data_IF_686916135613
#
_entry.id   IF_686916135613
#
_cell.length_a   1.000
_cell.length_b   1.000
_cell.length_c   1.000
_cell.angle_alpha   90.00
_cell.angle_beta   90.00
_cell.angle_gamma   90.00
#
_symmetry.space_group_name_H-M   'P 1'
#
loop_
_entity.id
_entity.type
_entity.pdbx_description
1 polymer ?
#
# COMPACT_ATOMS: atom_id res chain seq x y z
N UNK A 1 -3.36 -14.97 -13.83
CA UNK A 1 -3.23 -15.07 -12.63
C UNK A 1 -1.99 -14.32 -11.64
N UNK A 2 -2.18 -13.34 -11.90
CA UNK A 2 -0.93 -12.43 -11.04
C UNK A 2 -1.37 -12.56 -9.85
N UNK A 3 -0.57 -13.34 -9.09
CA UNK A 3 0.62 -13.18 -7.74
C UNK A 3 1.27 -12.01 -7.28
N UNK A 4 1.07 -11.36 -5.98
CA UNK A 4 1.40 -10.49 -4.97
C UNK A 4 2.37 -9.36 -5.63
N UNK A 5 3.34 -8.58 -4.53
CA UNK A 5 4.39 -8.16 -4.57
C UNK A 5 5.40 -9.55 -4.56
N UNK A 6 5.23 -10.28 -3.66
CA UNK A 6 5.67 -11.47 -3.58
C UNK A 6 5.90 -12.09 -5.25
N UNK A 7 5.49 -11.97 -6.30
CA UNK A 7 5.56 -12.30 -7.56
C UNK A 7 6.92 -11.76 -7.97
N UNK A 8 6.67 -10.42 -7.67
CA UNK A 8 7.86 -9.58 -8.21
C UNK A 8 9.28 -9.53 -7.52
N UNK A 9 8.98 -9.73 -6.34
CA UNK A 9 10.16 -9.73 -5.50
C UNK A 9 10.70 -10.69 -5.22
N UNK A 10 10.05 -11.87 -4.61
CA UNK A 10 10.48 -12.52 -4.03
C UNK A 10 11.04 -14.44 -4.60
N UNK A 11 11.78 -14.51 -5.05
CA UNK A 11 12.34 -15.55 -6.11
C UNK A 11 11.44 -17.22 -5.47
N UNK A 12 11.33 -17.75 -6.36
CA UNK A 12 10.67 -19.45 -5.95
C UNK A 12 11.28 -19.82 -4.77
N UNK A 13 13.05 -19.76 -4.81
CA UNK A 13 13.27 -20.27 -3.37
C UNK A 13 12.77 -20.11 -2.36
N UNK A 14 13.41 -18.31 -2.28
CA UNK A 14 12.70 -17.98 -0.95
C UNK A 14 11.05 -17.89 -0.49
N UNK A 15 10.47 -18.23 -1.99
CA UNK A 15 8.67 -18.11 -1.44
C UNK A 15 8.68 -19.57 -0.92
N UNK A 16 9.30 -20.88 -0.88
CA UNK A 16 9.09 -22.21 -0.46
C UNK A 16 9.60 -21.64 0.96
N UNK A 17 10.74 -21.24 1.36
CA UNK A 17 11.38 -21.10 2.47
C UNK A 17 10.71 -20.35 3.70
N UNK A 18 9.56 -19.29 2.77
CA UNK A 18 8.71 -18.19 3.91
C UNK A 18 7.64 -19.04 4.02
N UNK A 19 7.05 -20.05 3.26
CA UNK A 19 5.85 -20.87 3.36
C UNK A 19 6.11 -22.03 4.45
N UNK A 20 7.50 -22.49 4.50
CA UNK A 20 7.59 -23.41 5.64
C UNK A 20 8.03 -22.91 6.91
N UNK A 21 8.82 -21.16 6.95
CA UNK A 21 8.54 -20.52 8.10
C UNK A 21 7.35 -20.15 8.26
N UNK A 22 6.10 -20.09 7.75
CA UNK A 22 4.70 -19.59 8.05
C UNK A 22 4.15 -20.66 8.84
N UNK A 23 4.28 -21.87 8.02
CA UNK A 23 4.05 -23.30 8.40
C UNK A 23 4.25 -23.62 10.06
N UNK A 24 5.69 -23.41 10.44
CA UNK A 24 6.48 -23.77 11.65
C UNK A 24 5.82 -22.44 12.85
N UNK A 25 5.91 -21.66 12.60
CA UNK A 25 4.96 -20.19 13.22
C UNK A 25 3.81 -20.48 13.32
N UNK A 26 2.86 -20.63 12.39
CA UNK A 26 1.16 -21.03 12.59
C UNK A 26 1.09 -22.14 13.71
N UNK A 27 1.95 -23.42 13.33
CA UNK A 27 1.40 -24.61 14.12
C UNK A 27 2.28 -24.42 15.69
N UNK A 28 3.25 -24.20 15.40
CA UNK A 28 3.97 -23.81 16.84
C UNK A 28 4.21 -25.33 17.39
N UNK A 29 4.22 -26.74 16.49
CA UNK A 29 4.57 -27.67 17.01
C UNK A 29 5.60 -28.49 15.91
N UNK A 30 5.88 -29.68 16.64
CA UNK A 30 7.11 -30.27 15.43
C UNK A 30 5.96 -30.64 14.30
N UNK A 31 7.12 -30.46 12.89
CA UNK A 31 6.33 -30.61 11.32
C UNK A 31 7.36 -32.18 10.85
N UNK A 32 7.15 -32.96 10.16
CA UNK A 32 7.89 -33.76 9.70
C UNK A 32 8.62 -33.27 8.16
N UNK A 33 9.71 -33.50 7.73
CA UNK A 33 10.28 -32.98 6.33
C UNK A 33 9.68 -33.55 5.42
N UNK A 34 8.57 -34.58 5.62
CA UNK A 34 7.92 -35.46 4.81
C UNK A 34 6.63 -34.46 4.60
N UNK A 35 6.05 -33.83 5.80
CA UNK A 35 4.84 -33.04 4.99
C UNK A 35 5.47 -32.25 4.60
N UNK A 36 6.21 -31.28 5.13
CA UNK A 36 6.90 -29.84 4.28
C UNK A 36 7.11 -30.21 2.99
N UNK A 37 7.68 -31.44 2.49
CA UNK A 37 7.87 -31.91 1.12
C UNK A 37 6.66 -31.92 -0.07
N UNK A 38 5.69 -32.34 0.83
CA UNK A 38 4.24 -32.76 0.61
C UNK A 38 3.40 -31.18 -0.21
N UNK A 39 3.62 -29.99 1.37
CA UNK A 39 3.10 -28.99 1.29
C UNK A 39 3.70 -27.98 0.36
N UNK A 40 4.84 -28.05 -0.34
CA UNK A 40 5.63 -27.64 -0.87
C UNK A 40 5.82 -27.80 -2.60
N UNK A 41 5.02 -29.25 -2.36
CA UNK A 41 5.41 -29.83 -3.78
C UNK A 41 6.83 -30.31 -4.40
N UNK A 42 7.37 -30.26 -3.62
CA UNK A 42 8.82 -30.42 -3.38
C UNK A 42 9.86 -31.71 -3.26
N UNK A 43 10.69 -32.58 -3.61
CA UNK A 43 11.65 -33.43 -3.68
C UNK A 43 12.52 -33.28 -1.70
N UNK A 44 11.85 -34.18 -1.40
CA UNK A 44 12.87 -33.93 0.24
C UNK A 44 13.79 -33.56 -0.15
N UNK A 45 15.08 -33.77 -0.97
CA UNK A 45 16.42 -33.32 -0.55
C UNK A 45 16.53 -32.01 -0.85
N UNK A 46 15.34 -31.27 -1.35
CA UNK A 46 14.51 -29.83 -1.57
C UNK A 46 14.63 -29.30 -0.19
N UNK A 47 13.76 -29.81 0.37
CA UNK A 47 13.15 -29.65 1.76
C UNK A 47 14.38 -29.70 2.81
N UNK A 48 15.36 -30.63 2.65
CA UNK A 48 16.62 -29.70 3.82
C UNK A 48 16.97 -28.68 3.20
N UNK A 49 17.70 -28.40 1.75
CA UNK A 49 18.48 -27.59 1.61
C UNK A 49 17.32 -26.45 1.96
N UNK A 50 16.09 -26.16 1.63
CA UNK A 50 15.15 -25.17 1.82
C UNK A 50 15.43 -24.43 3.91
N UNK A 51 15.67 -25.98 4.75
CA UNK A 51 15.52 -25.80 6.16
C UNK A 51 17.31 -25.20 6.72
N UNK A 52 18.36 -26.00 5.91
CA UNK A 52 19.67 -25.23 6.26
C UNK A 52 19.71 -23.66 5.94
N UNK A 53 18.79 -23.59 4.42
CA UNK A 53 18.66 -21.99 4.12
C UNK A 53 18.31 -21.12 5.14
N UNK A 54 16.81 -21.69 5.51
CA UNK A 54 16.64 -20.62 6.18
C UNK A 54 17.16 -20.81 7.79
N UNK A 55 18.13 -21.56 8.05
CA UNK A 55 18.77 -21.64 9.33
C UNK A 55 20.17 -20.41 9.33
N UNK A 56 20.44 -20.20 7.84
CA UNK A 56 21.84 -19.77 7.62
C UNK A 56 20.84 -18.25 7.63
N UNK A 57 19.70 -18.28 7.52
CA UNK A 57 19.13 -16.79 6.94
C UNK A 57 18.61 -16.06 7.91
N UNK A 58 17.96 -16.78 9.10
CA UNK A 58 17.64 -16.73 10.39
C UNK A 58 18.13 -17.58 11.17
N UNK A 59 19.51 -17.20 12.24
CA UNK A 59 20.10 -17.86 12.88
C UNK A 59 19.33 -18.79 13.93
N UNK A 60 19.63 -20.21 14.33
CA UNK A 60 18.27 -20.05 15.46
C UNK A 60 17.28 -19.98 15.52
N UNK A 61 16.21 -19.80 14.07
CA UNK A 61 14.45 -19.80 13.87
C UNK A 61 14.26 -21.18 14.25
N UNK A 62 15.11 -22.16 13.78
CA UNK A 62 14.79 -23.77 13.61
C UNK A 62 15.28 -24.53 14.83
N UNK A 63 14.43 -25.60 15.48
CA UNK A 63 15.17 -26.49 16.08
C UNK A 63 14.89 -28.11 15.33
N UNK A 64 16.02 -28.61 14.87
CA UNK A 64 15.89 -30.10 14.07
C UNK A 64 16.08 -30.90 15.06
N UNK A 65 15.55 -32.53 14.95
CA UNK A 65 15.60 -33.43 15.33
C UNK A 65 16.54 -34.58 13.86
N UNK A 66 17.51 -34.74 13.94
CA UNK A 66 17.64 -35.73 12.86
C UNK A 66 17.57 -36.22 12.42
N UNK A 67 17.28 -37.22 13.63
CA UNK A 67 16.76 -38.77 13.91
C UNK A 67 15.36 -38.83 13.21
N UNK A 68 14.21 -38.21 14.23
CA UNK A 68 13.06 -38.31 13.75
C UNK A 68 12.61 -37.51 12.25
N UNK A 69 13.48 -37.05 11.86
CA UNK A 69 13.62 -35.80 10.49
C UNK A 69 12.56 -34.63 10.62
N UNK A 70 12.22 -34.32 11.71
CA UNK A 70 11.42 -33.11 12.36
C UNK A 70 11.33 -32.11 12.84
N UNK A 71 10.97 -30.59 12.57
CA UNK A 71 11.74 -29.44 12.93
C UNK A 71 10.60 -28.83 13.49
N UNK A 72 10.84 -27.78 14.33
CA UNK A 72 9.91 -26.89 14.97
C UNK A 72 11.05 -25.34 14.76
N UNK A 73 9.85 -24.64 14.68
CA UNK A 73 10.58 -23.31 15.20
C UNK A 73 10.79 -23.27 16.85
N UNK A 74 11.92 -22.55 16.71
CA UNK A 74 12.91 -22.37 18.04
C UNK A 74 13.03 -21.18 18.23
N UNK A 75 12.19 -20.12 18.02
CA UNK A 75 12.28 -18.55 17.98
C UNK A 75 12.34 -17.90 19.81
N UNK A 76 13.25 -17.46 20.61
CA UNK A 76 13.11 -16.21 21.60
C UNK A 76 12.75 -15.27 22.08
N UNK A 77 11.66 -15.02 20.81
CA UNK A 77 10.94 -13.67 20.67
C UNK A 77 11.68 -12.87 19.60
N UNK A 78 12.92 -12.98 19.39
CA UNK A 78 13.42 -12.01 18.27
C UNK A 78 12.98 -11.78 17.00
N UNK A 79 12.28 -12.64 16.24
CA UNK A 79 11.88 -11.74 14.85
C UNK A 79 10.13 -12.96 14.84
N UNK A 80 9.14 -11.64 14.18
CA UNK A 80 8.24 -11.90 13.89
C UNK A 80 7.59 -12.26 12.29
N UNK A 81 6.66 -12.40 11.69
CA UNK A 81 6.90 -13.64 10.36
C UNK A 81 7.37 -11.99 9.37
N UNK A 82 7.03 -11.12 9.50
CA UNK A 82 6.74 -9.60 8.95
C UNK A 82 8.24 -9.47 9.03
N UNK A 83 9.10 -9.85 10.16
CA UNK A 83 10.56 -8.96 10.37
C UNK A 83 11.56 -9.95 9.26
N UNK A 84 10.88 -11.13 9.07
CA UNK A 84 11.40 -12.29 8.33
C UNK A 84 11.64 -12.28 6.68
N UNK A 85 10.48 -12.16 6.82
CA UNK A 85 9.96 -11.62 4.95
C UNK A 85 10.35 -10.93 4.48
N UNK A 86 10.78 -9.52 5.37
CA UNK A 86 11.43 -8.28 4.96
C UNK A 86 12.73 -8.66 5.03
N UNK A 87 14.04 -9.45 5.61
CA UNK A 87 14.68 -10.19 5.07
C UNK A 87 14.72 -10.74 4.00
N UNK A 88 13.86 -11.94 3.67
CA UNK A 88 14.18 -12.44 2.31
C UNK A 88 13.92 -11.22 1.16
N UNK A 89 12.80 -10.26 1.14
CA UNK A 89 12.82 -9.36 0.14
C UNK A 89 13.96 -8.61 0.54
N UNK A 90 14.93 -7.90 0.82
CA UNK A 90 16.02 -7.24 1.26
C UNK A 90 16.97 -8.26 0.38
N UNK A 91 16.81 -9.71 0.70
CA UNK A 91 17.70 -10.43 -0.32
C UNK A 91 17.32 -10.81 -1.67
N UNK A 92 16.16 -10.49 -1.93
CA UNK A 92 15.86 -10.10 -3.28
C UNK A 92 16.36 -10.01 -4.44
N UNK A 93 17.10 -10.13 -5.49
CA UNK A 93 17.69 -9.89 -6.55
C UNK A 93 16.54 -8.28 -7.36
N UNK A 94 15.40 -8.54 -6.98
CA UNK A 94 14.22 -7.60 -8.11
C UNK A 94 14.49 -6.11 -7.26
N UNK A 95 14.28 -6.93 -5.98
CA UNK A 95 14.31 -5.33 -4.93
C UNK A 95 15.27 -4.71 -4.75
N UNK A 96 17.14 -5.17 -4.49
CA UNK A 96 18.20 -4.56 -4.55
C UNK A 96 18.43 -3.98 -5.68
N UNK A 97 17.82 -4.25 -6.92
CA UNK A 97 17.91 -3.71 -8.16
C UNK A 97 16.66 -2.23 -8.10
N UNK A 98 15.72 -2.74 -7.68
CA UNK A 98 14.84 -1.42 -7.41
C UNK A 98 15.73 -0.22 -6.99
N UNK A 99 15.98 -0.72 -5.31
CA UNK A 99 16.50 0.37 -4.18
C UNK A 99 17.99 0.82 -5.45
N UNK A 100 18.55 0.53 -5.83
CA UNK A 100 19.93 0.53 -6.09
C UNK A 100 19.65 1.77 -7.76
N UNK A 101 18.41 1.34 -8.56
CA UNK A 101 18.32 1.92 -9.40
C UNK A 101 16.87 3.16 -9.20
N UNK A 102 16.74 3.36 -7.72
CA UNK A 102 16.08 4.75 -7.17
C UNK A 102 17.22 5.64 -6.51
N UNK A 103 18.45 5.26 -6.20
CA UNK A 103 19.22 6.13 -5.41
C UNK A 103 20.29 6.74 -6.29
N UNK A 104 20.95 5.86 -7.52
CA UNK A 104 22.05 6.16 -8.04
C UNK A 104 21.78 7.28 -9.79
N UNK A 105 21.98 8.22 -10.13
CA UNK A 105 21.50 8.66 -10.93
C UNK A 105 22.31 8.65 -12.07
N UNK A 106 23.63 8.43 -12.09
CA UNK A 106 24.59 7.98 -12.70
C UNK A 106 25.70 6.50 -12.64
N UNK A 107 24.90 5.39 -12.38
CA UNK A 107 25.28 4.18 -12.23
C UNK A 107 25.22 3.58 -13.73
N UNK A 108 26.92 3.17 -13.62
CA UNK A 108 26.13 2.11 -14.75
C UNK A 108 26.21 0.77 -14.97
N UNK A 109 26.22 -0.19 -15.72
CA UNK A 109 25.88 -1.12 -15.74
C UNK A 109 27.18 -2.35 -15.43
N UNK A 110 28.51 -2.05 -15.15
CA UNK A 110 29.05 -2.51 -14.07
C UNK A 110 29.22 -2.76 -13.05
N UNK A 111 29.18 -1.08 -12.94
CA UNK A 111 28.84 -1.25 -11.22
C UNK A 111 27.55 -1.34 -10.64
N UNK A 112 26.78 -1.67 -11.14
CA UNK A 112 25.28 -2.06 -10.72
C UNK A 112 25.54 -3.50 -10.48
N UNK A 113 26.37 -4.02 -11.35
CA UNK A 113 26.71 -5.94 -11.22
C UNK A 113 27.37 -5.85 -9.98
N UNK A 114 28.55 -5.11 -10.09
CA UNK A 114 29.43 -5.13 -8.86
C UNK A 114 28.26 -5.22 -7.48
N UNK A 115 27.65 -4.41 -7.16
CA UNK A 115 26.92 -3.83 -6.14
C UNK A 115 25.72 -4.93 -6.21
N UNK A 116 25.08 -5.98 -6.90
CA UNK A 116 24.26 -6.61 -7.08
C UNK A 116 25.22 -8.24 -6.97
N UNK A 117 26.49 -8.30 -6.73
CA UNK A 117 27.43 -9.49 -6.94
C UNK A 117 27.09 -10.62 -8.08
N UNK A 118 26.52 -9.89 -8.89
CA UNK A 118 26.14 -11.15 -9.89
C UNK A 118 27.01 -10.58 -10.99
N UNK A 119 27.39 -11.66 -12.48
CA UNK A 119 28.03 -11.22 -13.72
C UNK A 119 26.84 -10.72 -14.58
N UNK A 120 27.02 -9.88 -15.50
CA UNK A 120 26.65 -8.76 -16.42
C UNK A 120 25.67 -10.20 -17.56
N UNK A 121 26.07 -11.40 -17.83
CA UNK A 121 25.24 -11.98 -18.45
C UNK A 121 24.15 -13.00 -17.30
N UNK A 122 24.03 -12.73 -16.05
CA UNK A 122 23.46 -13.42 -15.28
C UNK A 122 22.26 -12.12 -14.77
N UNK A 123 22.86 -11.10 -14.76
CA UNK A 123 21.93 -9.71 -14.59
C UNK A 123 21.07 -9.99 -15.75
N UNK A 124 21.63 -9.90 -17.09
CA UNK A 124 20.28 -9.75 -18.32
C UNK A 124 19.70 -10.99 -17.87
N UNK A 125 19.97 -12.15 -17.98
CA UNK A 125 19.14 -13.68 -17.46
C UNK A 125 17.94 -13.10 -16.03
N UNK A 126 18.26 -12.31 -15.49
CA UNK A 126 17.53 -11.96 -14.41
C UNK A 126 16.60 -10.96 -14.48
N UNK A 127 16.98 -9.80 -15.59
CA UNK A 127 15.87 -9.02 -16.15
C UNK A 127 15.20 -9.15 -17.10
N UNK A 128 15.45 -10.03 -17.69
CA UNK A 128 14.54 -11.03 -18.77
C UNK A 128 13.34 -11.56 -18.05
N UNK A 129 13.31 -12.65 -16.87
CA UNK A 129 12.39 -12.77 -15.66
C UNK A 129 11.70 -11.78 -15.52
N UNK A 130 12.04 -11.07 -15.02
CA UNK A 130 11.84 -9.09 -14.27
C UNK A 130 11.05 -8.64 -14.66
N UNK A 131 11.03 -8.23 -16.28
CA UNK A 131 10.55 -7.59 -17.62
C UNK A 131 9.23 -8.51 -17.72
N UNK A 132 8.99 -9.81 -17.89
CA UNK A 132 8.06 -10.51 -18.10
C UNK A 132 6.62 -10.63 -16.89
N UNK A 133 7.35 -9.87 -15.69
CA UNK A 133 6.36 -9.96 -14.31
C UNK A 133 6.08 -8.49 -14.22
N UNK A 134 7.08 -7.59 -14.69
CA UNK A 134 6.79 -6.09 -14.29
C UNK A 134 5.27 -5.55 -14.27
N UNK A 135 4.86 -4.53 -13.83
CA UNK A 135 3.50 -4.10 -13.76
C UNK A 135 3.40 -3.29 -15.06
N UNK A 136 1.69 -3.56 -15.59
CA UNK A 136 2.04 -2.55 -16.95
C UNK A 136 2.39 -0.72 -16.82
N UNK A 137 2.94 -0.17 -17.69
CA UNK A 137 3.49 0.86 -17.56
C UNK A 137 4.28 1.42 -16.97
N UNK A 138 5.47 0.28 -16.64
CA UNK A 138 6.68 0.04 -15.81
C UNK A 138 7.45 -0.40 -16.38
N UNK A 139 8.77 0.29 -16.72
CA UNK A 139 9.76 -0.39 -17.68
C UNK A 139 11.24 0.29 -16.95
N UNK A 140 12.13 -0.93 -17.18
CA UNK A 140 13.80 0.01 -17.08
C UNK A 140 14.54 0.10 -18.26
N UNK A 141 15.13 1.21 -18.24
CA UNK A 141 15.66 1.56 -19.41
C UNK A 141 17.08 1.11 -18.95
N UNK A 142 17.62 -0.24 -20.45
CA UNK A 142 19.16 -0.61 -19.90
C UNK A 142 19.87 0.00 -20.09
N UNK A 143 19.80 1.02 -21.26
CA UNK A 143 20.95 2.35 -21.24
C UNK A 143 20.87 3.51 -20.91
N UNK A 144 20.43 3.60 -20.06
CA UNK A 144 20.03 4.76 -18.99
C UNK A 144 20.31 4.46 -17.35
N UNK A 145 19.81 2.87 -17.12
CA UNK A 145 19.55 2.27 -15.89
C UNK A 145 18.93 3.32 -14.83
N UNK A 146 17.32 3.40 -15.51
CA UNK A 146 16.49 4.61 -15.11
C UNK A 146 14.88 3.35 -15.12
N UNK A 147 14.59 3.15 -14.10
CA UNK A 147 13.31 2.97 -14.18
C UNK A 147 11.65 4.53 -14.92
N UNK A 148 11.82 3.87 -16.06
CA UNK A 148 10.27 4.94 -16.93
C UNK A 148 9.36 4.15 -17.16
N UNK A 149 8.62 5.30 -17.54
CA UNK A 149 7.18 4.97 -18.12
C UNK A 149 6.16 6.06 -17.54
N UNK A 150 4.97 5.43 -16.96
CA UNK A 150 3.69 6.21 -15.93
C UNK A 150 4.80 6.50 -14.39
N UNK A 151 4.79 7.74 -14.71
CA UNK A 151 5.38 8.46 -13.50
C UNK A 151 4.42 8.20 -12.19
N UNK A 152 3.10 8.41 -12.28
CA UNK A 152 2.42 8.00 -11.49
C UNK A 152 2.64 6.59 -10.71
N UNK A 153 2.34 5.79 -11.94
CA UNK A 153 2.18 4.13 -11.53
C UNK A 153 4.08 4.20 -11.23
N UNK A 154 4.88 4.55 -11.62
CA UNK A 154 6.16 4.40 -10.38
C UNK A 154 6.38 5.05 -9.26
N UNK A 155 5.76 5.64 -8.72
CA UNK A 155 5.96 6.85 -7.66
C UNK A 155 5.67 5.46 -6.67
N UNK A 156 4.32 5.31 -7.28
CA UNK A 156 3.04 4.26 -6.28
C UNK A 156 3.98 2.82 -6.16
N UNK A 157 4.70 2.49 -7.02
CA UNK A 157 5.24 1.02 -6.87
C UNK A 157 6.41 1.26 -5.88
N UNK A 158 7.19 2.63 -5.96
CA UNK A 158 8.34 2.71 -4.93
C UNK A 158 7.60 2.70 -3.76
N UNK A 159 6.86 3.30 -3.92
CA UNK A 159 6.00 3.85 -2.78
C UNK A 159 5.70 2.54 -1.93
N UNK A 160 4.99 1.50 -2.20
CA UNK A 160 4.32 0.37 -1.74
C UNK A 160 5.74 -0.95 -1.35
N UNK A 161 6.99 -0.04 -2.47
CA UNK A 161 8.16 -0.86 -1.59
C UNK A 161 8.92 -0.65 -0.60
N UNK A 162 8.47 0.90 -0.40
CA UNK A 162 9.39 1.36 0.65
C UNK A 162 8.69 1.04 2.11
N UNK A 163 6.86 0.95 1.70
CA UNK A 163 6.11 0.73 3.00
C UNK A 163 6.33 -1.02 3.39
N UNK A 164 6.42 -1.59 2.48
CA UNK A 164 6.65 -3.26 2.82
C UNK A 164 8.11 -3.41 3.27
N UNK A 165 9.67 -2.87 3.04
CA UNK A 165 10.59 -2.49 3.43
C UNK A 165 10.72 -1.73 4.88
N UNK A 166 9.94 -0.83 5.18
CA UNK A 166 10.09 -0.38 6.49
C UNK A 166 11.44 0.37 6.55
N UNK A 167 12.11 0.67 5.75
CA UNK A 167 13.61 1.02 5.43
C UNK A 167 14.03 2.05 4.49
N UNK A 168 13.84 2.99 4.93
CA UNK A 168 14.31 4.24 4.25
C UNK A 168 15.81 4.84 3.47
N UNK A 169 16.35 4.10 5.00
CA UNK A 169 18.04 3.85 3.89
C UNK A 169 18.32 3.19 2.45
N UNK A 170 17.32 2.04 2.61
CA UNK A 170 17.50 1.26 1.17
C UNK A 170 16.86 2.32 0.18
N UNK A 171 16.72 3.34 0.12
CA UNK A 171 16.21 4.07 -1.17
C UNK A 171 16.85 5.56 -0.82
N UNK A 172 18.15 5.77 0.17
CA UNK A 172 18.65 6.91 0.21
C UNK A 172 17.48 8.06 0.51
N UNK A 173 16.98 7.90 1.79
CA UNK A 173 15.78 8.68 2.15
C UNK A 173 16.22 8.67 3.51
N UNK A 174 17.24 9.57 4.48
CA UNK A 174 17.52 10.07 5.33
C UNK A 174 16.44 10.35 6.78
N UNK A 175 17.49 10.16 7.81
CA UNK A 175 15.84 10.89 9.18
C UNK A 175 16.24 11.93 8.70
N UNK A 176 17.05 12.69 8.47
CA UNK A 176 17.24 14.13 8.62
C UNK A 176 16.04 14.96 7.50
N UNK A 177 16.24 14.30 6.44
CA UNK A 177 15.16 14.78 5.06
C UNK A 177 13.47 14.11 5.60
N UNK A 178 13.10 13.37 5.58
CA UNK A 178 12.03 12.81 6.53
C UNK A 178 11.33 13.50 7.74
N UNK A 179 12.45 14.60 8.35
CA UNK A 179 11.87 14.96 10.16
C UNK A 179 11.58 16.53 8.98
N UNK A 180 12.44 17.10 7.96
CA UNK A 180 12.48 18.11 7.20
C UNK A 180 11.06 18.07 7.02
N UNK A 181 10.76 17.38 6.03
CA UNK A 181 9.49 16.73 5.33
C UNK A 181 8.04 16.61 6.16
N UNK A 182 8.55 16.72 7.46
CA UNK A 182 7.43 16.33 8.43
C UNK A 182 6.89 17.69 9.18
N UNK A 183 8.15 18.32 9.28
CA UNK A 183 8.20 19.70 9.73
C UNK A 183 6.93 20.98 8.82
N UNK A 184 7.42 20.97 7.18
CA UNK A 184 6.45 21.23 6.38
C UNK A 184 5.10 20.78 6.47
N UNK A 185 4.61 19.22 7.07
CA UNK A 185 3.37 18.56 6.65
C UNK A 185 2.63 18.91 8.30
N UNK A 186 3.69 19.56 9.43
CA UNK A 186 2.85 19.92 10.48
C UNK A 186 2.35 21.53 10.28
N UNK A 187 2.54 22.16 9.06
CA UNK A 187 2.55 23.42 8.90
C UNK A 187 0.94 23.29 8.10
N UNK A 188 1.36 22.22 7.35
CA UNK A 188 -0.58 21.90 6.59
C UNK A 188 -1.27 21.68 7.32
N UNK A 189 -0.51 20.47 7.99
CA UNK A 189 -2.04 20.12 9.02
C UNK A 189 -2.76 21.64 9.83
N UNK A 190 -1.96 22.57 10.54
CA UNK A 190 -2.53 23.53 10.83
C UNK A 190 -3.04 24.03 10.02
N UNK A 191 -2.78 25.30 8.92
CA UNK A 191 -3.13 25.70 7.82
C UNK A 191 -4.34 24.95 7.48
N UNK A 192 -4.24 23.96 7.32
CA UNK A 192 -5.56 23.15 6.53
C UNK A 192 -6.87 23.13 8.16
N UNK A 193 -6.19 23.40 9.19
CA UNK A 193 -7.21 23.02 10.27
C UNK A 193 -7.45 21.10 10.19
N UNK A 194 -6.40 20.75 10.45
CA UNK A 194 -6.15 18.87 10.19
C UNK A 194 -5.12 18.84 11.88
N UNK A 195 -6.02 17.56 12.28
CA UNK A 195 -5.54 17.03 13.44
C UNK A 195 -5.26 16.05 12.81
N UNK A 196 -3.76 15.62 13.23
CA UNK A 196 -2.97 14.32 12.24
C UNK A 196 -3.05 13.43 13.79
N UNK A 197 -3.92 12.07 13.10
CA UNK A 197 -3.53 10.93 14.72
C UNK A 197 -2.15 10.61 14.08
N UNK A 198 -0.62 10.35 15.17
CA UNK A 198 0.24 9.79 15.19
C UNK A 198 0.28 8.37 13.64
N UNK A 199 -0.52 7.69 13.63
CA UNK A 199 -0.59 6.23 13.48
C UNK A 199 -0.60 6.61 11.88
N UNK A 200 0.28 6.28 10.89
CA UNK A 200 0.49 6.27 9.81
C UNK A 200 1.26 7.83 8.87
N UNK A 201 1.82 8.28 10.10
CA UNK A 201 2.57 9.58 9.25
C UNK A 201 3.37 9.33 8.90
N UNK A 202 4.70 7.84 8.71
CA UNK A 202 5.57 7.79 7.75
C UNK A 202 5.04 7.45 6.64
N UNK A 203 3.80 6.62 6.69
CA UNK A 203 2.73 6.77 5.12
C UNK A 203 3.27 7.92 3.99
N UNK A 204 2.39 9.17 4.40
CA UNK A 204 2.49 9.95 3.75
C UNK A 204 3.70 10.54 4.03
N UNK A 205 5.17 10.50 4.41
CA UNK A 205 6.16 10.96 4.72
C UNK A 205 7.37 10.32 3.53
N UNK A 206 7.23 8.55 3.54
CA UNK A 206 7.38 8.29 2.36
C UNK A 206 6.88 8.70 1.04
N UNK A 207 5.69 9.19 0.65
CA UNK A 207 5.01 9.56 -0.32
C UNK A 207 5.79 10.56 -0.86
N UNK A 208 5.86 11.78 0.02
CA UNK A 208 6.46 12.70 -0.30
C UNK A 208 7.79 12.71 -0.62
N UNK A 209 8.67 11.90 0.33
CA UNK A 209 10.07 11.81 -0.35
C UNK A 209 10.44 11.46 -1.78
N UNK A 210 9.35 10.04 -2.32
CA UNK A 210 9.43 9.38 -3.19
C UNK A 210 9.30 10.63 -4.82
N UNK A 211 7.98 11.13 -4.22
CA UNK A 211 7.73 12.31 -5.46
C UNK A 211 8.89 13.15 -5.21
N UNK A 212 9.74 13.76 -4.21
CA UNK A 212 11.16 14.69 -3.85
C UNK A 212 12.11 14.08 -4.87
N UNK A 213 12.06 12.80 -4.95
CA UNK A 213 13.04 11.74 -5.47
C UNK A 213 12.97 11.87 -7.17
N UNK A 214 11.89 12.02 -7.08
CA UNK A 214 11.08 11.40 -9.03
C UNK A 214 11.11 12.35 -9.46
N UNK A 215 10.42 13.34 -9.17
CA UNK A 215 10.48 14.73 -9.98
C UNK A 215 11.87 14.70 -10.86
N UNK A 216 12.65 14.84 -9.92
CA UNK A 216 14.84 15.43 -10.49
C UNK A 216 14.91 14.32 -11.87
N UNK A 217 13.74 13.16 -11.80
CA UNK A 217 13.62 12.09 -13.15
C UNK A 217 12.96 12.43 -13.74
N UNK A 218 11.77 12.63 -13.91
CA UNK A 218 10.70 13.08 -14.44
C UNK A 218 9.56 13.41 -13.93
N UNK A 219 8.56 14.04 -14.62
CA UNK A 219 7.72 14.92 -13.88
C UNK A 219 5.96 14.26 -13.99
N UNK A 220 5.02 14.22 -12.73
CA UNK A 220 4.23 13.41 -13.56
C UNK A 220 3.34 14.20 -14.65
N UNK A 221 2.90 13.50 -15.65
CA UNK A 221 2.44 14.33 -16.76
C UNK A 221 0.63 13.48 -16.97
N UNK A 222 0.32 13.97 -15.70
CA UNK A 222 -0.93 14.33 -15.87
C UNK A 222 -1.92 15.59 -15.47
N UNK A 223 -3.13 15.54 -16.45
CA UNK A 223 -4.22 16.84 -15.35
C UNK A 223 -4.93 16.92 -14.74
N UNK A 224 -4.12 16.64 -13.38
CA UNK A 224 -4.43 16.64 -11.86
C UNK A 224 -4.80 17.93 -11.61
N UNK A 225 -6.12 17.74 -11.35
CA UNK A 225 -6.81 18.52 -10.57
C UNK A 225 -6.83 19.36 -9.34
N UNK A 226 -6.82 20.59 -9.01
CA UNK A 226 -6.52 20.83 -7.51
C UNK A 226 -7.19 20.14 -6.53
N UNK A 227 -7.24 19.66 -5.23
CA UNK A 227 -8.10 19.28 -4.49
C UNK A 227 -7.86 20.22 -2.74
N UNK A 228 -8.71 20.46 -1.85
CA UNK A 228 -8.33 21.06 -0.94
C UNK A 228 -7.04 21.26 -0.20
N UNK A 229 -6.34 20.06 -0.05
CA UNK A 229 -5.30 20.03 0.32
C UNK A 229 -4.25 20.83 -0.33
N UNK A 230 -3.99 20.43 -1.46
CA UNK A 230 -3.30 21.10 -2.60
C UNK A 230 -3.70 22.82 -2.61
N UNK A 231 -4.48 23.36 -2.24
CA UNK A 231 -4.34 24.48 -2.10
C UNK A 231 -3.50 25.08 -1.24
N UNK A 232 -4.25 24.57 0.73
CA UNK A 232 -2.80 24.61 1.76
C UNK A 232 -1.22 24.61 0.96
N UNK A 233 -1.01 23.21 0.70
CA UNK A 233 0.82 22.79 0.13
C UNK A 233 0.72 24.20 -0.90
N UNK A 234 0.19 24.73 -2.07
CA UNK A 234 0.62 25.49 -2.69
C UNK A 234 1.12 26.76 -2.16
N UNK A 235 0.08 27.32 -1.37
CA UNK A 235 0.93 28.50 -0.04
C UNK A 235 1.62 28.28 0.59
N UNK A 236 2.03 26.88 0.99
CA UNK A 236 3.22 26.55 2.36
C UNK A 236 4.43 26.88 1.63
N UNK A 237 4.59 25.86 0.47
CA UNK A 237 5.12 25.55 -0.67
C UNK A 237 5.94 26.84 -1.25
N UNK A 238 5.03 27.98 -1.88
CA UNK A 238 5.42 28.76 -2.06
C UNK A 238 6.41 30.53 -1.14
N UNK A 239 6.57 29.93 0.65
CA UNK A 239 6.86 30.60 0.72
C UNK A 239 8.17 29.65 1.37
N UNK A 240 8.88 28.68 0.80
CA UNK A 240 9.83 28.39 1.07
C UNK A 240 10.93 28.53 -0.46
N UNK A 241 11.83 29.05 0.37
CA UNK A 241 12.92 29.52 -1.11
C UNK A 241 13.59 28.74 -1.18
N UNK A 242 14.35 28.78 -2.17
CA UNK A 242 15.18 27.83 -3.32
C UNK A 242 14.54 27.00 -4.57
N UNK A 243 15.52 26.19 -4.68
CA UNK A 243 15.57 25.41 -5.55
C UNK A 243 14.56 24.06 -5.29
N UNK A 244 14.51 23.94 -4.07
CA UNK A 244 13.80 22.69 -3.23
C UNK A 244 12.41 23.37 -3.53
N UNK A 245 12.03 24.49 -2.16
CA UNK A 245 10.64 25.35 -2.50
C UNK A 245 9.94 24.84 -3.94
N UNK A 246 10.82 25.43 -5.52
CA UNK A 246 10.44 25.19 -6.25
C UNK A 246 9.56 24.21 -7.14
N UNK A 247 10.55 23.20 -5.99
CA UNK A 247 10.29 21.75 -6.79
C UNK A 247 9.20 20.96 -6.15
N UNK A 248 8.91 21.69 -5.17
CA UNK A 248 7.82 20.94 -4.19
C UNK A 248 6.38 21.88 -4.53
N UNK A 249 6.77 23.52 -5.20
CA UNK A 249 5.38 24.49 -5.78
C UNK A 249 5.33 23.58 -7.20
N UNK A 250 5.85 22.76 -7.65
CA UNK A 250 5.76 22.50 -9.17
C UNK A 250 4.83 21.22 -8.82
N UNK A 251 5.38 20.09 -7.72
CA UNK A 251 4.39 18.90 -7.40
C UNK A 251 3.14 18.76 -6.23
N UNK A 252 2.85 20.48 -6.01
CA UNK A 252 1.87 20.09 -4.91
C UNK A 252 0.66 19.78 -4.42
N UNK A 253 0.27 19.50 -6.16
CA UNK A 253 -1.39 18.55 -6.46
C UNK A 253 -0.89 17.18 -6.26
N UNK A 254 0.51 16.41 -6.62
CA UNK A 254 0.57 15.21 -6.41
C UNK A 254 1.02 15.28 -4.84
N UNK A 255 1.63 15.68 -4.10
CA UNK A 255 2.06 15.68 -3.17
C UNK A 255 0.93 15.04 -1.90
N UNK A 256 -0.23 16.56 -2.42
CA UNK A 256 -1.80 16.20 -1.53
C UNK A 256 -2.31 14.73 -1.88
N UNK A 257 -1.99 13.88 -2.81
CA UNK A 257 -2.53 12.90 -2.53
C UNK A 257 -2.09 12.03 -0.98
N UNK A 258 -1.05 11.83 -0.99
CA UNK A 258 -0.02 11.77 0.02
C UNK A 258 -0.69 11.68 1.33
N UNK A 259 -1.44 13.06 1.86
CA UNK A 259 -2.17 13.34 2.29
C UNK A 259 -3.58 12.26 3.08
N UNK A 260 -3.64 12.07 1.89
CA UNK A 260 -5.43 11.32 1.86
C UNK A 260 -5.63 9.49 2.33
N UNK A 261 -3.34 9.37 2.63
CA UNK A 261 -3.38 7.89 2.42
C UNK A 261 -3.38 7.89 4.37
N UNK A 262 -3.01 8.71 4.88
CA UNK A 262 -3.89 8.75 6.64
C UNK A 262 -5.21 8.93 7.01
N UNK A 263 -5.22 8.69 8.30
CA UNK A 263 -6.43 9.36 9.15
C UNK A 263 -6.49 10.83 9.20
N UNK A 264 -6.80 11.41 8.54
CA UNK A 264 -6.93 12.96 8.36
C UNK A 264 -8.49 13.51 9.26
N UNK A 265 -8.43 13.97 10.47
CA UNK A 265 -9.55 14.77 11.23
C UNK A 265 -9.28 16.20 10.81
N UNK A 266 -10.72 16.09 10.29
CA UNK A 266 -10.46 18.21 10.32
C UNK A 266 -11.33 18.94 11.48
N UNK A 267 -10.62 20.46 12.07
CA UNK A 267 -11.21 20.90 12.94
C UNK A 267 -13.12 21.21 12.50
N UNK A 268 -13.51 20.95 13.59
CA UNK A 268 -15.13 21.21 13.38
C UNK A 268 -15.32 22.49 12.63
N UNK A 269 -14.50 23.99 12.79
CA UNK A 269 -14.59 24.58 12.20
C UNK A 269 -14.46 24.88 11.02
N UNK A 270 -13.11 24.03 10.25
CA UNK A 270 -13.01 23.67 8.93
C UNK A 270 -13.59 22.67 8.09
N UNK A 271 -14.59 21.86 8.91
CA UNK A 271 -15.39 20.81 8.05
C UNK A 271 -15.99 21.55 6.98
N UNK A 272 -16.85 22.24 7.55
CA UNK A 272 -17.80 23.49 7.21
C UNK A 272 -17.15 23.52 5.54
N UNK A 273 -15.54 24.63 5.38
CA UNK A 273 -15.14 24.75 4.17
C UNK A 273 -14.59 23.56 3.51
N UNK A 274 -14.40 22.25 3.47
CA UNK A 274 -14.05 21.44 3.09
C UNK A 274 -15.01 20.99 2.31
N UNK A 275 -16.14 21.00 2.92
CA UNK A 275 -17.18 20.44 2.14
C UNK A 275 -17.87 21.59 1.03
N UNK A 276 -17.72 22.42 1.95
CA UNK A 276 -18.09 23.69 0.75
C UNK A 276 -17.08 23.70 -0.44
N UNK A 277 -15.91 23.39 -0.17
CA UNK A 277 -15.30 23.47 -1.57
C UNK A 277 -15.35 22.44 -2.56
N UNK A 278 -15.24 21.04 -1.87
CA UNK A 278 -15.65 19.72 -2.88
C UNK A 278 -17.00 20.02 -3.55
N UNK A 279 -18.35 20.89 -2.96
CA UNK A 279 -19.29 20.63 -3.38
C UNK A 279 -19.35 21.82 -4.52
N UNK A 280 -18.81 23.32 -4.12
CA UNK A 280 -19.35 24.03 -5.40
C UNK A 280 -18.29 24.67 -6.43
N UNK A 281 -16.95 23.52 -6.09
CA UNK A 281 -16.12 23.14 -7.93
C UNK A 281 -16.60 21.95 -8.56
N UNK A 282 -17.70 21.67 -8.31
CA UNK A 282 -17.95 20.44 -9.08
C UNK A 282 -16.84 19.18 -9.20
N UNK A 283 -16.21 18.82 -8.27
CA UNK A 283 -15.00 17.96 -7.99
C UNK A 283 -15.39 16.79 -8.05
N UNK A 284 -15.38 16.07 -8.86
CA UNK A 284 -16.65 14.81 -9.34
C UNK A 284 -17.73 15.12 -10.10
N UNK A 285 -18.07 14.63 -10.39
CA UNK A 285 -19.82 14.14 -10.76
C UNK A 285 -20.40 13.25 -9.51
N UNK A 286 -19.46 12.73 -8.69
CA UNK A 286 -19.68 12.05 -7.87
C UNK A 286 -20.20 12.72 -6.52
N UNK A 287 -19.90 13.63 -6.08
CA UNK A 287 -19.80 15.11 -5.10
C UNK A 287 -21.35 14.91 -4.95
N UNK A 288 -22.45 15.18 -5.74
CA UNK A 288 -23.71 15.25 -5.75
C UNK A 288 -24.16 14.02 -5.29
N UNK A 289 -23.84 12.79 -4.57
CA UNK A 289 -24.36 11.84 -3.98
C UNK A 289 -23.88 11.99 -3.04
N UNK A 290 -22.58 12.30 -2.66
CA UNK A 290 -22.17 12.49 -1.29
C UNK A 290 -23.19 13.20 -0.41
N UNK A 291 -23.67 14.46 -1.14
CA UNK A 291 -24.48 15.62 -0.84
C UNK A 291 -25.82 15.51 0.44
N UNK A 292 -26.24 14.00 0.49
CA UNK A 292 -27.07 13.99 2.39
C UNK A 292 -25.97 13.45 3.29
N UNK A 293 -24.83 12.68 2.82
CA UNK A 293 -24.39 12.30 3.89
C UNK A 293 -22.83 13.55 4.94
N UNK A 294 -23.06 14.83 4.24
CA UNK A 294 -22.89 15.99 4.93
C UNK A 294 -24.37 16.32 5.97
N UNK A 295 -25.19 15.84 5.97
CA UNK A 295 -26.27 16.40 7.13
C UNK A 295 -25.38 16.02 8.65
N UNK A 296 -26.19 16.90 9.24
CA UNK A 296 -25.24 17.28 11.12
C UNK A 296 -24.93 15.90 11.36
N UNK A 297 -25.80 15.18 11.45
CA UNK A 297 -25.27 13.73 11.80
C UNK A 297 -24.20 12.84 11.78
N UNK A 298 -24.16 13.16 10.21
CA UNK A 298 -23.33 12.30 9.20
C UNK A 298 -21.69 12.80 8.51
N UNK A 299 -21.80 14.05 8.86
CA UNK A 299 -20.85 15.05 8.65
C UNK A 299 -18.94 14.30 8.60
N UNK A 300 -18.65 13.33 9.13
CA UNK A 300 -17.48 12.65 9.58
C UNK A 300 -17.44 11.63 8.49
N UNK A 301 -18.63 10.96 8.36
CA UNK A 301 -18.48 10.12 7.07
C UNK A 301 -18.41 10.18 5.59
N UNK A 302 -19.54 11.41 5.83
CA UNK A 302 -19.08 12.22 4.59
C UNK A 302 -17.65 12.41 3.91
N UNK A 303 -16.84 13.33 4.62
CA UNK A 303 -15.34 13.20 4.74
C UNK A 303 -14.86 12.32 4.56
N UNK A 304 -15.13 11.45 5.45
CA UNK A 304 -14.21 9.77 4.77
C UNK A 304 -14.48 9.33 3.95
N UNK A 305 -16.18 9.45 3.12
CA UNK A 305 -16.35 9.12 2.18
C UNK A 305 -15.29 9.63 0.62
N UNK A 306 -15.11 11.20 0.71
CA UNK A 306 -13.96 11.92 -0.06
C UNK A 306 -12.87 12.02 -0.29
N UNK A 307 -12.58 11.51 1.33
CA UNK A 307 -11.21 10.68 1.39
C UNK A 307 -10.75 9.82 0.69
N UNK A 308 -11.82 8.97 0.58
CA UNK A 308 -12.11 7.29 0.25
C UNK A 308 -11.69 7.91 -1.32
N UNK A 309 -12.72 8.59 -2.01
CA UNK A 309 -12.68 9.32 -3.28
C UNK A 309 -11.50 9.21 -4.25
N UNK A 310 -11.31 10.48 -3.12
CA UNK A 310 -9.69 11.17 -3.21
C UNK A 310 -8.43 10.50 -3.04
N UNK A 311 -8.24 9.20 -2.41
CA UNK A 311 -7.31 8.35 -1.93
C UNK A 311 -7.11 7.52 -3.08
N UNK A 312 -8.37 6.88 -3.57
CA UNK A 312 -9.00 5.67 -4.36
C UNK A 312 -8.25 5.61 -5.91
N UNK A 313 -7.54 6.44 -6.40
CA UNK A 313 -6.15 6.48 -7.59
C UNK A 313 -4.64 6.09 -6.75
N UNK A 314 -4.45 6.32 -5.47
CA UNK A 314 -3.48 5.45 -4.99
C UNK A 314 -3.41 4.41 -4.39
N UNK A 315 -4.85 3.66 -3.94
CA UNK A 315 -5.06 2.74 -3.34
C UNK A 315 -5.92 1.26 -3.54
N UNK A 316 -5.82 1.61 -4.91
CA UNK A 316 -6.78 0.53 -5.67
C UNK A 316 -5.65 -0.49 -6.38
N UNK A 317 -4.52 -0.56 -6.18
CA UNK A 317 -3.54 -2.07 -6.45
C UNK A 317 -3.26 -2.72 -5.00
N UNK A 318 -3.33 -2.37 -4.23
CA UNK A 318 -3.07 -3.22 -2.54
C UNK A 318 -4.18 -3.97 -3.11
N UNK A 319 -5.88 -3.29 -3.44
CA UNK A 319 -6.81 -4.20 -3.44
C UNK A 319 -7.41 -4.95 -4.63
N UNK A 320 -6.90 -4.19 -5.82
CA UNK A 320 -7.06 -4.85 -7.27
C UNK A 320 -6.44 -6.43 -7.31
N UNK A 321 -5.47 -6.44 -6.28
CA UNK A 321 -4.70 -8.40 -6.05
C UNK A 321 -5.69 -9.45 -5.88
N UNK A 322 -6.77 -8.84 -5.26
CA UNK A 322 -8.03 -9.73 -5.14
C UNK A 322 -9.21 -10.17 -5.96
N UNK A 323 -8.46 -10.09 -7.41
CA UNK A 323 -9.28 -10.31 -8.63
C UNK A 323 -11.02 -9.93 -8.68
N UNK A 324 -11.40 -9.55 -8.01
CA UNK A 324 -12.95 -9.26 -7.87
C UNK A 324 -13.07 -7.61 -9.00
N UNK A 325 -11.96 -7.26 -8.86
CA UNK A 325 -12.32 -5.86 -9.24
C UNK A 325 -11.72 -5.13 -10.93
N UNK A 326 -11.41 -6.81 -11.44
CA UNK A 326 -10.76 -5.92 -13.07
C UNK A 326 -11.80 -5.53 -13.81
N UNK A 327 -12.98 -6.30 -13.47
CA UNK A 327 -14.28 -6.08 -14.44
C UNK A 327 -15.02 -4.72 -13.77
N UNK A 328 -14.78 -3.91 -13.02
CA UNK A 328 -15.33 -2.71 -12.00
C UNK A 328 -14.98 -1.36 -12.29
N UNK A 329 -14.76 -1.43 -13.51
CA UNK A 329 -13.78 0.01 -13.71
C UNK A 329 -14.68 0.32 -15.09
N UNK A 330 -15.62 0.88 -15.23
CA UNK A 330 -16.17 1.62 -16.45
C UNK A 330 -17.08 2.55 -15.50
N UNK A 331 -16.65 3.95 -15.75
CA UNK A 331 -17.53 5.20 -15.37
C UNK A 331 -19.15 4.72 -14.84
N UNK A 332 -19.59 4.26 -15.59
CA UNK A 332 -21.13 3.61 -15.15
C UNK A 332 -21.02 3.42 -14.08
N UNK A 333 -20.34 2.26 -13.30
CA UNK A 333 -20.44 1.63 -12.38
C UNK A 333 -20.61 2.60 -10.77
N UNK A 334 -19.83 3.44 -10.87
CA UNK A 334 -19.49 4.34 -9.91
C UNK A 334 -20.38 5.17 -9.65
N UNK A 335 -21.14 5.71 -10.58
CA UNK A 335 -22.29 6.61 -10.91
C UNK A 335 -23.68 5.76 -10.37
N UNK A 336 -23.72 4.50 -11.05
CA UNK A 336 -24.98 3.93 -10.78
C UNK A 336 -25.24 3.04 -9.11
N UNK A 337 -24.27 2.85 -8.50
CA UNK A 337 -23.57 2.82 -7.05
C UNK A 337 -23.84 3.44 -6.22
N UNK A 338 -23.48 4.37 -6.88
CA UNK A 338 -23.82 5.83 -5.31
C UNK A 338 -24.91 6.45 -5.44
N UNK A 339 -25.91 6.27 -6.80
CA UNK A 339 -27.42 6.62 -6.87
C UNK A 339 -27.99 5.15 -6.32
N UNK A 340 -27.86 4.54 -5.92
CA UNK A 340 -28.37 3.25 -5.31
C UNK A 340 -28.40 3.24 -3.95
N UNK A 341 -27.24 3.59 -3.07
CA UNK A 341 -26.53 3.56 -1.66
C UNK A 341 -27.50 5.07 -1.53
N UNK A 342 -27.92 6.05 -2.32
CA UNK A 342 -28.54 7.93 -1.86
C UNK A 342 -30.13 7.20 -2.08
N UNK A 343 -30.49 6.17 -2.54
CA UNK A 343 -32.02 5.89 -2.34
C UNK A 343 -32.35 4.86 -1.25
N UNK A 344 -31.74 4.31 -0.71
CA UNK A 344 -31.82 3.47 0.58
C UNK A 344 -31.51 3.50 1.72
N UNK A 345 -30.59 4.63 1.82
CA UNK A 345 -30.01 4.86 3.48
C UNK A 345 -30.76 5.79 4.44
N UNK A 346 -31.97 6.60 3.56
CA UNK A 346 -32.88 6.90 4.90
C UNK A 346 -34.23 6.02 4.89
N UNK A 347 -33.99 5.61 6.14
CA UNK A 347 -34.82 5.54 7.20
C UNK A 347 -34.96 4.97 8.50
N UNK A 348 -34.67 5.88 9.35
CA UNK A 348 -35.18 6.00 11.06
C UNK A 348 -33.79 5.61 11.87
N UNK A 349 -32.91 6.26 11.86
CA UNK A 349 -31.84 5.95 13.17
C UNK A 349 -30.79 5.08 12.83
N UNK A 350 -31.69 3.36 12.06
CA UNK A 350 -30.57 2.85 11.90
C UNK A 350 -30.43 2.30 10.42
N UNK A 351 -29.05 1.84 10.41
CA UNK A 351 -28.54 2.06 8.85
C UNK A 351 -29.20 0.35 8.47
N UNK A 352 -30.08 -0.17 7.82
CA UNK A 352 -31.01 -0.59 7.21
C UNK A 352 -31.10 -1.01 5.92
N UNK A 353 -30.04 -1.53 5.49
CA UNK A 353 -29.66 -1.87 4.19
C UNK A 353 -30.42 -3.25 3.84
N UNK A 354 -31.53 -2.53 2.99
CA UNK A 354 -32.72 -3.93 2.64
C UNK A 354 -32.29 -3.84 0.85
N UNK A 355 -31.26 -5.19 0.51
CA UNK A 355 -31.24 -5.48 -0.96
C UNK A 355 -31.07 -7.02 -1.08
N UNK A 356 -31.46 -7.35 -2.47
CA UNK A 356 -31.12 -8.65 -3.10
C UNK A 356 -30.14 -8.64 -4.08
N UNK A 357 -29.17 -7.90 -4.66
CA UNK A 357 -27.88 -8.06 -5.03
C UNK A 357 -26.46 -8.29 -4.22
N UNK A 358 -25.62 -9.32 -4.73
CA UNK A 358 -24.54 -9.59 -4.28
C UNK A 358 -23.40 -8.37 -3.90
N UNK A 359 -23.32 -7.59 -5.24
CA UNK A 359 -22.52 -6.39 -5.48
C UNK A 359 -22.49 -5.53 -4.39
N UNK A 360 -23.13 -5.01 -3.48
CA UNK A 360 -23.41 -3.87 -2.65
C UNK A 360 -22.64 -4.06 -1.17
N UNK A 361 -23.27 -5.40 -0.73
CA UNK A 361 -22.19 -6.44 0.36
C UNK A 361 -20.74 -6.67 -0.17
N UNK A 362 -20.03 -6.64 -1.20
CA UNK A 362 -18.66 -6.11 -0.74
C UNK A 362 -18.15 -5.22 -1.05
N UNK A 363 -18.74 -3.99 -1.32
CA UNK A 363 -18.62 -2.63 -1.11
C UNK A 363 -18.56 -2.33 0.43
N UNK A 364 -19.90 -2.63 1.30
CA UNK A 364 -19.48 -2.75 2.77
C UNK A 364 -18.47 -3.25 2.85
N UNK A 365 -18.37 -4.80 2.51
CA UNK A 365 -17.16 -5.81 2.90
C UNK A 365 -15.91 -5.20 2.58
N UNK A 366 -15.91 -4.16 1.43
CA UNK A 366 -14.59 -3.30 1.41
C UNK A 366 -14.02 -2.04 2.19
N UNK A 367 -15.00 -1.40 2.62
CA UNK A 367 -15.34 -0.70 4.00
C UNK A 367 -14.81 -1.34 5.18
N UNK A 368 -15.30 -2.01 5.29
CA UNK A 368 -15.30 -3.10 6.44
C UNK A 368 -13.83 -3.44 6.56
N UNK A 369 -13.05 -4.19 5.61
CA UNK A 369 -11.64 -4.45 5.51
C UNK A 369 -10.61 -3.09 5.29
N UNK A 370 -11.04 -2.49 4.60
CA UNK A 370 -10.04 -1.22 4.55
C UNK A 370 -9.83 -0.62 6.30
N UNK A 371 -10.92 -0.97 7.08
CA UNK A 371 -11.05 -0.29 8.16
C UNK A 371 -10.52 -1.70 9.39
N UNK A 372 -10.21 -3.10 8.82
CA UNK A 372 -10.08 -4.13 9.31
C UNK A 372 -8.99 -3.60 10.14
N UNK A 373 -8.26 -3.43 10.03
CA UNK A 373 -6.43 -3.18 10.38
C UNK A 373 -7.51 -2.02 12.02
N UNK A 374 -7.84 -1.34 11.88
CA UNK A 374 -8.25 0.12 13.11
C UNK A 374 -9.21 -0.61 13.75
N UNK A 375 -10.06 -1.46 13.38
CA UNK A 375 -11.22 -2.19 14.00
C UNK A 375 -10.17 -3.74 14.58
N UNK A 376 -9.16 -4.32 14.10
CA UNK A 376 -8.41 -5.57 14.94
C UNK A 376 -7.47 -4.84 15.62
N UNK A 377 -7.31 -3.64 15.53
CA UNK A 377 -6.13 -2.44 16.84
C UNK A 377 -6.82 -2.16 18.26
N UNK A 378 -8.05 -2.90 18.00
CA UNK A 378 -8.70 -2.55 19.33
C UNK A 378 -9.27 -4.13 19.67
N UNK A 379 -8.57 -5.48 19.42
CA UNK A 379 -8.85 -6.65 19.30
C UNK A 379 -8.49 -6.89 20.84
N UNK A 380 -8.34 -6.36 21.89
CA UNK A 380 -8.79 -6.40 23.20
C UNK A 380 -9.05 -5.22 24.53
N UNK A 381 -9.94 -4.65 24.07
CA UNK A 381 -11.06 -4.50 25.17
C UNK A 381 -12.36 -4.03 24.64
N UNK A 382 -13.42 -4.64 24.71
CA UNK A 382 -15.17 -4.47 24.65
C UNK A 382 -15.93 -4.68 24.04
N UNK A 383 -16.65 -5.50 24.36
CA UNK A 383 -18.19 -6.15 23.76
C UNK A 383 -18.61 -5.95 21.75
N UNK A 384 -18.66 -6.74 21.81
CA UNK A 384 -19.57 -7.51 20.28
C UNK A 384 -20.18 -6.07 19.82
N UNK A 385 -19.92 -5.17 18.57
CA UNK A 385 -20.83 -4.79 17.91
C UNK A 385 -21.18 -5.46 16.94
N UNK A 386 -22.52 -5.86 17.10
CA UNK A 386 -23.44 -6.71 15.86
C UNK A 386 -24.30 -5.26 15.27
N UNK A 387 -23.16 -6.13 13.96
CA UNK A 387 -24.00 -5.68 12.75
C UNK A 387 -24.97 -6.58 11.90
N UNK A 388 -26.53 -6.02 12.24
CA UNK A 388 -27.26 -7.13 11.65
C UNK A 388 -27.83 -6.99 10.15
N UNK A 389 -27.08 -7.54 9.18
CA UNK A 389 -27.42 -7.12 7.86
C UNK A 389 -28.58 -8.08 7.65
N UNK A 390 -30.02 -8.11 7.44
CA UNK A 390 -31.14 -8.75 7.50
C UNK A 390 -31.46 -8.04 5.67
N UNK A 391 -31.30 -10.15 5.20
CA UNK A 391 -32.11 -10.16 3.90
C UNK A 391 -33.31 -9.92 3.88
N UNK A 392 -34.00 -9.03 3.22
CA UNK A 392 -35.36 -9.79 2.41
C UNK A 392 -35.12 -10.77 1.34
N UNK A 393 -35.91 -12.01 1.86
CA UNK A 393 -36.33 -13.00 0.56
C UNK A 393 -37.16 -12.62 0.35
N UNK A 394 -37.18 -12.02 -0.84
CA UNK A 394 -38.89 -12.69 -1.23
C UNK A 394 -39.46 -13.95 -1.08
N UNK A 395 -40.22 -13.81 -0.45
CA UNK A 395 -41.34 -14.83 -0.28
C UNK A 395 -42.47 -13.90 -1.21
N UNK A 396 -42.04 -14.84 -2.37
CA UNK A 396 -43.91 -14.60 -3.26
C UNK A 396 -45.25 -15.52 -1.99
N UNK A 397 -46.03 -14.72 -1.85
CA UNK A 397 -47.37 -14.91 -1.49
C UNK A 397 -48.53 -13.63 -2.23
#
# INVERSE_FOLDING_TARGET
MFETIDSLFIEKSFKRELVIVKILIERNTWVSFKELSEINNVVWKTTIRDLENINKTIPRFLEIKDKAKEVRFSNTGEYCYIDIYSIYLKMSFSYQLFCLLFRNKDINLFKLCDELFISQSHFYKKYHQLKAILPDGINIDLNSLKVIGDEFKIRKFYYNLLIISNNPDDFNISSNFLEYLEAISMDVFYEAGIISKSQNKENYLYWLAICHRRSKVQKVNINLKENYISQFLKKIYAKIPGQFGNQLLDEYIIHSYGFYMQDLIYKEDRVKSVIDFYTKKIYSPYLNYLKPFFSNKNKQLGLDLIHACVSLPLSTDFFIKNRIFDRFYKDEIKKHLLETIYNKVIKNNNIIIDYEKKEILEILKFMVFKYHIQLSSNLFKFKRTSIIVSMSGGSNA
#
